data_IF_983515182368
#
_entry.id   IF_983515182368
#
_cell.length_a   1.000
_cell.length_b   1.000
_cell.length_c   1.000
_cell.angle_alpha   90.00
_cell.angle_beta   90.00
_cell.angle_gamma   90.00
#
_symmetry.space_group_name_H-M   'P 1'
#
loop_
_entity.id
_entity.type
_entity.pdbx_description
1 polymer ?
#
# COMPACT_ATOMS: atom_id res chain seq x y z
N UNK A 1 -16.97 -23.91 1.18
CA UNK A 1 -15.93 -23.91 1.97
C UNK A 1 -16.93 -23.79 3.35
N UNK A 2 -15.91 -25.05 4.32
CA UNK A 2 -15.84 -24.27 5.84
C UNK A 2 -14.69 -23.22 5.85
N UNK A 3 -14.99 -22.64 6.51
CA UNK A 3 -13.82 -21.33 7.05
C UNK A 3 -13.50 -22.42 8.16
N UNK A 4 -12.08 -23.47 8.09
CA UNK A 4 -11.54 -23.81 9.23
C UNK A 4 -11.36 -22.95 10.54
N UNK A 5 -12.58 -22.76 11.24
CA UNK A 5 -12.64 -22.24 12.72
C UNK A 5 -10.95 -22.96 13.45
N UNK A 6 -10.14 -22.41 13.53
CA UNK A 6 -8.95 -22.21 14.23
C UNK A 6 -9.44 -22.12 15.67
N UNK A 7 -9.36 -23.22 16.10
CA UNK A 7 -10.22 -23.32 17.73
C UNK A 7 -8.44 -22.62 18.58
N UNK A 8 -8.75 -21.64 18.84
CA UNK A 8 -7.95 -20.96 19.56
C UNK A 8 -8.28 -21.47 21.04
N UNK A 9 -6.89 -21.91 21.50
CA UNK A 9 -7.20 -21.88 22.97
C UNK A 9 -6.53 -20.27 23.98
N UNK A 10 -7.65 -19.83 24.67
CA UNK A 10 -7.76 -18.66 25.15
C UNK A 10 -7.47 -19.20 26.37
N UNK A 11 -6.11 -18.84 26.19
CA UNK A 11 -5.21 -18.83 27.99
C UNK A 11 -4.85 -17.80 28.05
N UNK A 12 -5.58 -16.78 29.24
CA UNK A 12 -5.54 -15.89 29.79
C UNK A 12 -4.25 -15.43 30.00
N UNK A 13 -3.30 -14.41 30.14
CA UNK A 13 -2.17 -13.83 30.12
C UNK A 13 -1.81 -14.06 31.65
N UNK A 14 -0.20 -15.03 31.48
CA UNK A 14 0.44 -15.60 32.77
C UNK A 14 1.17 -14.14 33.03
N UNK A 15 0.37 -13.53 34.05
CA UNK A 15 1.36 -12.53 34.82
C UNK A 15 2.45 -12.67 34.99
N UNK A 16 3.73 -11.47 35.05
CA UNK A 16 4.70 -11.77 35.46
C UNK A 16 4.90 -11.58 36.91
N UNK A 17 5.67 -12.20 38.12
CA UNK A 17 5.47 -12.19 39.27
C UNK A 17 5.47 -10.48 39.41
N UNK A 18 4.43 -10.06 40.15
CA UNK A 18 4.23 -8.45 40.20
C UNK A 18 4.87 -7.45 41.21
N UNK A 19 4.99 -6.42 40.63
CA UNK A 19 5.46 -5.48 40.89
C UNK A 19 4.82 -3.66 40.42
N UNK A 20 3.90 -3.03 41.17
CA UNK A 20 2.70 -1.84 41.01
C UNK A 20 1.25 -2.84 40.04
N UNK A 21 0.87 -1.77 40.68
CA UNK A 21 -0.86 -1.97 40.80
C UNK A 21 -1.28 -1.39 39.27
N UNK A 22 -0.50 -2.23 37.95
CA UNK A 22 -1.41 -1.75 37.05
C UNK A 22 -2.21 -3.21 36.94
N UNK A 23 -3.64 -2.56 36.96
CA UNK A 23 -4.86 -3.60 36.30
C UNK A 23 -4.78 -3.81 34.87
N UNK A 24 -3.74 -4.79 34.65
CA UNK A 24 -3.34 -5.13 33.49
C UNK A 24 -4.26 -5.90 32.52
N UNK A 25 -5.44 -5.23 32.05
CA UNK A 25 -6.06 -6.03 31.57
C UNK A 25 -5.88 -7.41 30.83
N UNK A 26 -7.03 -8.14 31.42
CA UNK A 26 -6.83 -9.68 31.06
C UNK A 26 -7.61 -9.70 29.66
N UNK A 27 -7.40 -8.91 28.96
CA UNK A 27 -8.07 -8.96 27.60
C UNK A 27 -7.00 -10.07 26.92
N UNK A 28 -7.61 -11.23 25.85
CA UNK A 28 -6.66 -11.21 24.65
C UNK A 28 -6.52 -10.71 23.86
N UNK A 29 -4.58 -10.24 23.71
CA UNK A 29 -4.10 -9.68 22.90
C UNK A 29 -4.75 -9.68 21.03
N UNK A 30 -4.84 -9.08 20.26
CA UNK A 30 -5.23 -9.40 19.05
C UNK A 30 -4.02 -8.08 18.27
N UNK A 31 -3.25 -8.83 17.05
CA UNK A 31 -2.31 -8.51 16.79
C UNK A 31 -2.84 -8.17 15.54
N UNK A 32 -2.89 -7.25 14.64
CA UNK A 32 -3.04 -6.00 13.85
C UNK A 32 -1.82 -6.27 12.84
N UNK A 33 -1.78 -6.30 11.63
CA UNK A 33 -0.26 -6.48 10.93
C UNK A 33 -0.49 -5.78 9.59
N UNK A 34 0.26 -4.71 9.59
CA UNK A 34 0.09 -4.39 7.63
C UNK A 34 1.01 -4.56 6.87
N UNK A 35 0.52 -4.82 6.10
CA UNK A 35 1.19 -5.34 4.77
C UNK A 35 2.42 -4.68 4.44
N UNK A 36 3.08 -3.84 5.22
CA UNK A 36 3.99 -3.12 4.87
C UNK A 36 5.14 -3.42 5.65
N UNK A 37 4.75 -3.96 6.66
CA UNK A 37 5.82 -4.67 7.97
C UNK A 37 5.98 -5.97 7.31
N UNK A 38 5.26 -6.52 6.37
CA UNK A 38 5.06 -7.83 5.93
C UNK A 38 6.26 -7.69 4.29
N UNK A 39 6.01 -7.06 4.02
CA UNK A 39 7.08 -6.59 2.80
C UNK A 39 8.56 -6.47 3.49
N UNK A 40 8.65 -5.60 4.25
CA UNK A 40 9.90 -5.40 4.72
C UNK A 40 10.69 -6.53 5.28
N UNK A 41 9.83 -7.47 6.15
CA UNK A 41 10.43 -8.64 6.57
C UNK A 41 10.83 -9.32 4.95
N UNK A 42 9.91 -9.82 4.20
CA UNK A 42 10.01 -10.35 3.02
C UNK A 42 11.27 -9.75 2.13
N UNK A 43 11.30 -8.69 2.27
CA UNK A 43 12.23 -7.72 1.56
C UNK A 43 14.10 -7.99 2.17
N UNK A 44 13.89 -8.06 3.61
CA UNK A 44 14.94 -8.78 4.59
C UNK A 44 14.94 -10.32 4.21
N UNK A 45 14.46 -10.78 4.29
CA UNK A 45 14.50 -12.03 3.81
C UNK A 45 15.45 -12.55 2.14
N UNK A 46 14.63 -11.69 1.38
CA UNK A 46 15.55 -12.11 0.14
C UNK A 46 16.71 -11.32 0.11
N UNK A 47 17.52 -10.64 0.90
CA UNK A 47 18.90 -10.27 1.22
C UNK A 47 19.74 -10.70 1.95
N UNK A 48 19.27 -12.22 2.18
CA UNK A 48 20.14 -12.60 2.71
C UNK A 48 21.50 -13.07 2.16
N UNK A 49 22.43 -13.46 2.39
CA UNK A 49 23.67 -13.93 1.82
C UNK A 49 23.43 -15.31 1.57
N UNK A 50 22.72 -16.28 0.99
CA UNK A 50 22.46 -17.72 1.33
C UNK A 50 24.04 -18.60 1.05
N UNK A 51 24.52 -19.22 2.35
CA UNK A 51 25.75 -19.58 2.58
C UNK A 51 25.55 -20.78 1.42
N UNK A 52 26.65 -21.01 0.76
CA UNK A 52 27.10 -21.94 -0.53
C UNK A 52 26.35 -23.15 -0.08
N UNK A 53 26.66 -23.46 1.66
CA UNK A 53 26.36 -24.64 1.92
C UNK A 53 24.77 -24.79 2.62
N UNK A 54 24.26 -25.77 2.20
CA UNK A 54 22.14 -25.89 2.51
C UNK A 54 22.40 -26.43 3.85
N UNK A 55 23.31 -26.73 5.29
CA UNK A 55 23.80 -27.61 6.05
C UNK A 55 24.48 -26.96 7.11
N UNK A 56 24.80 -25.44 6.64
CA UNK A 56 25.82 -24.87 7.37
C UNK A 56 24.86 -23.47 8.44
N UNK A 57 23.80 -23.90 9.63
CA UNK A 57 23.41 -22.65 10.33
C UNK A 57 22.68 -22.23 9.59
N UNK A 58 21.24 -22.15 11.13
CA UNK A 58 19.75 -21.91 10.71
C UNK A 58 19.74 -20.39 9.80
N UNK A 59 19.46 -20.16 8.69
CA UNK A 59 19.51 -18.95 7.72
C UNK A 59 18.15 -17.79 8.48
N UNK A 60 18.27 -17.95 9.48
CA UNK A 60 16.76 -17.16 9.90
C UNK A 60 17.18 -15.44 9.74
N UNK A 61 16.13 -15.19 9.61
CA UNK A 61 16.35 -13.49 9.69
C UNK A 61 15.88 -12.58 10.85
N UNK A 62 16.49 -12.03 11.80
CA UNK A 62 15.74 -11.71 12.72
C UNK A 62 16.20 -9.74 12.43
N UNK A 63 14.04 -9.40 13.43
CA UNK A 63 14.89 -7.89 13.12
C UNK A 63 13.20 -7.08 14.27
N UNK A 64 13.34 -6.07 14.83
CA UNK A 64 12.49 -5.42 15.30
C UNK A 64 11.15 -4.96 14.50
N UNK A 65 10.01 -5.02 15.63
CA UNK A 65 8.65 -4.25 15.31
C UNK A 65 8.29 -3.29 15.44
N UNK A 66 7.72 -2.65 14.97
CA UNK A 66 7.72 -1.10 15.66
C UNK A 66 5.75 -0.72 15.31
N UNK A 67 5.37 -0.32 15.93
CA UNK A 67 3.84 0.40 15.59
C UNK A 67 3.45 0.63 16.76
N UNK A 68 1.98 0.83 16.82
CA UNK A 68 0.93 1.36 18.09
C UNK A 68 0.76 0.27 18.73
N UNK A 69 0.28 0.91 19.96
CA UNK A 69 -0.61 -0.41 20.76
C UNK A 69 -1.42 0.73 21.40
N UNK A 70 -3.01 -0.12 21.33
CA UNK A 70 -3.90 0.83 22.02
C UNK A 70 -3.56 0.92 23.48
N UNK A 71 -4.31 2.27 24.10
CA UNK A 71 -4.16 2.24 25.49
C UNK A 71 -4.63 1.43 25.77
N UNK A 72 -5.59 0.58 25.81
CA UNK A 72 -5.85 -0.61 27.05
C UNK A 72 -5.36 -1.82 26.32
N UNK A 73 -3.99 -1.30 25.86
CA UNK A 73 -3.38 -2.69 25.77
C UNK A 73 -3.75 -4.41 25.45
N UNK A 74 -5.22 -4.22 24.74
CA UNK A 74 -5.70 -5.77 24.08
C UNK A 74 -5.49 -5.57 23.01
N UNK A 75 -4.89 -4.35 21.95
CA UNK A 75 -4.50 -4.42 20.35
C UNK A 75 -3.50 -3.82 20.39
N UNK A 76 -2.50 -4.55 19.50
CA UNK A 76 -1.35 -4.01 19.18
C UNK A 76 -1.40 -4.26 17.14
N UNK A 77 -1.05 -2.60 16.66
CA UNK A 77 -1.14 -2.05 15.14
C UNK A 77 0.50 -2.53 14.87
N UNK A 78 1.26 -3.59 14.01
CA UNK A 78 2.24 -3.44 13.20
C UNK A 78 2.01 -2.90 12.73
N UNK A 79 3.09 -1.69 12.33
CA UNK A 79 3.06 -0.57 11.20
C UNK A 79 4.46 -1.17 10.18
N UNK A 80 5.30 -0.97 10.95
CA UNK A 80 6.60 -1.51 10.17
C UNK A 80 7.79 -2.21 11.11
N UNK A 81 8.86 -2.36 10.30
CA UNK A 81 10.09 -3.53 10.84
C UNK A 81 10.96 -3.09 10.38
N UNK A 82 12.15 -3.45 10.82
CA UNK A 82 13.17 -3.05 10.51
C UNK A 82 14.21 -4.55 10.86
N UNK A 83 15.48 -4.61 10.06
CA UNK A 83 16.55 -5.58 9.91
C UNK A 83 17.72 -5.29 11.04
N UNK A 84 17.91 -6.41 12.25
CA UNK A 84 18.46 -6.12 12.97
C UNK A 84 20.12 -7.06 13.11
N UNK A 85 21.17 -6.64 12.62
CA UNK A 85 22.06 -7.60 12.41
C UNK A 85 22.24 -8.37 13.66
N UNK A 86 22.12 -9.84 13.58
CA UNK A 86 22.76 -11.04 14.31
C UNK A 86 23.58 -11.59 14.03
N UNK A 87 24.65 -12.31 15.25
CA UNK A 87 25.58 -13.56 14.73
C UNK A 87 25.29 -14.72 15.76
N UNK A 88 24.76 -15.63 14.80
CA UNK A 88 24.08 -16.84 15.30
C UNK A 88 25.36 -18.43 15.67
N UNK A 89 25.79 -18.39 16.44
CA UNK A 89 26.95 -19.85 16.57
C UNK A 89 25.98 -21.27 17.59
N UNK A 90 26.71 -22.08 17.28
CA UNK A 90 25.99 -23.35 17.74
C UNK A 90 25.97 -23.27 19.20
N UNK A 91 26.26 -22.63 20.25
CA UNK A 91 25.98 -22.33 21.58
C UNK A 91 25.59 -20.63 21.65
N UNK A 92 25.36 -20.03 21.37
CA UNK A 92 25.62 -18.67 21.52
C UNK A 92 24.87 -17.94 20.21
N UNK A 93 23.90 -16.98 20.88
CA UNK A 93 23.18 -15.81 19.56
C UNK A 93 23.49 -14.46 20.34
N UNK A 94 24.13 -13.69 19.98
CA UNK A 94 24.21 -12.09 19.72
C UNK A 94 23.69 -11.11 18.94
N UNK A 95 22.65 -10.22 19.64
CA UNK A 95 21.73 -9.22 19.00
C UNK A 95 22.69 -7.80 19.53
N UNK A 96 22.95 -6.85 18.17
CA UNK A 96 23.13 -5.45 18.03
C UNK A 96 22.59 -4.43 18.89
N UNK A 97 22.22 -4.26 20.52
CA UNK A 97 21.88 -3.55 20.91
C UNK A 97 21.75 -2.17 20.59
N UNK A 98 22.89 -1.75 20.25
CA UNK A 98 23.46 -0.05 20.16
C UNK A 98 22.57 0.40 18.36
N UNK A 99 22.91 -0.81 17.54
CA UNK A 99 22.15 -0.84 16.10
C UNK A 99 20.46 -0.38 16.44
N UNK A 100 20.22 -1.90 17.31
CA UNK A 100 18.84 -1.09 17.66
C UNK A 100 18.48 0.02 18.11
N UNK A 101 19.05 0.27 18.75
CA UNK A 101 18.12 1.72 19.74
C UNK A 101 18.85 3.35 18.31
N UNK A 102 19.85 2.54 17.91
CA UNK A 102 20.11 4.18 17.06
C UNK A 102 19.29 3.99 15.95
N UNK A 103 18.67 2.58 15.63
CA UNK A 103 17.53 2.53 14.56
C UNK A 103 16.13 2.80 14.75
N UNK A 104 15.58 2.73 16.10
CA UNK A 104 14.94 3.02 16.51
C UNK A 104 14.20 4.11 17.08
N UNK A 105 15.81 4.88 17.45
CA UNK A 105 15.54 6.25 17.49
C UNK A 105 15.16 7.19 16.00
N UNK A 106 15.95 6.81 15.28
CA UNK A 106 15.59 7.22 14.18
C UNK A 106 14.05 7.64 13.02
N UNK A 107 14.10 5.99 13.48
CA UNK A 107 12.30 5.35 13.11
C UNK A 107 11.38 6.13 13.63
N UNK A 108 11.65 6.38 15.25
CA UNK A 108 10.67 7.48 15.90
C UNK A 108 11.22 9.12 15.86
N UNK A 109 12.16 9.37 14.82
CA UNK A 109 12.01 10.69 14.48
C UNK A 109 11.22 11.11 12.68
N UNK A 110 10.73 10.24 12.24
CA UNK A 110 9.90 9.91 11.12
C UNK A 110 8.49 9.87 11.74
N UNK A 111 8.71 8.89 12.66
CA UNK A 111 7.01 8.17 13.15
C UNK A 111 6.99 8.06 14.66
N UNK A 112 6.72 9.20 15.47
CA UNK A 112 6.81 9.75 16.88
C UNK A 112 5.93 9.18 18.07
N UNK A 113 4.55 8.69 17.00
CA UNK A 113 3.29 8.07 17.64
C UNK A 113 3.60 6.69 17.66
N UNK A 114 4.58 5.95 16.98
CA UNK A 114 5.28 4.30 17.45
C UNK A 114 5.74 4.00 18.53
N UNK A 115 5.81 2.97 18.53
CA UNK A 115 6.78 2.04 19.61
C UNK A 115 7.43 0.78 19.82
N UNK A 116 8.48 0.61 19.94
CA UNK A 116 8.51 -1.22 20.12
C UNK A 116 7.65 -1.87 20.18
N UNK A 117 7.26 -2.97 19.46
CA UNK A 117 6.38 -3.86 20.05
C UNK A 117 6.98 -5.43 19.98
N UNK A 118 8.24 -5.58 19.97
CA UNK A 118 9.04 -7.06 19.51
C UNK A 118 9.87 -6.90 18.62
N UNK A 119 9.53 -8.46 18.30
CA UNK A 119 10.38 -8.72 17.14
C UNK A 119 10.17 -9.96 16.13
N UNK A 120 10.35 -10.10 15.05
CA UNK A 120 10.55 -11.12 13.94
C UNK A 120 11.11 -12.06 13.86
N UNK A 121 10.72 -12.92 13.20
CA UNK A 121 12.11 -14.01 12.55
C UNK A 121 11.34 -15.11 11.37
N UNK A 122 11.75 -15.37 10.38
CA UNK A 122 11.23 -16.06 9.21
C UNK A 122 11.48 -17.48 9.37
N UNK A 123 11.72 -18.11 10.80
CA UNK A 123 11.80 -19.44 10.83
C UNK A 123 10.44 -19.56 11.31
N UNK A 124 9.75 -20.56 11.30
CA UNK A 124 8.79 -21.46 12.15
C UNK A 124 9.18 -22.22 13.06
N UNK A 125 10.16 -22.89 13.63
CA UNK A 125 10.64 -23.57 14.36
C UNK A 125 11.32 -22.39 15.64
N UNK A 126 10.46 -23.06 16.72
CA UNK A 126 11.40 -21.92 18.22
C UNK A 126 11.87 -23.08 19.29
N UNK A 127 13.15 -22.74 19.07
CA UNK A 127 14.17 -22.93 19.43
C UNK A 127 14.77 -22.37 20.79
N UNK A 128 15.45 -22.72 21.71
CA UNK A 128 16.08 -22.82 23.15
C UNK A 128 16.76 -21.01 22.68
N UNK A 129 17.00 -20.79 21.66
CA UNK A 129 17.34 -19.40 21.30
C UNK A 129 16.94 -18.51 20.94
N UNK A 130 15.11 -18.37 20.53
CA UNK A 130 14.07 -17.92 20.45
C UNK A 130 13.93 -17.54 21.73
N UNK A 131 13.75 -18.00 22.78
CA UNK A 131 13.05 -17.90 24.49
C UNK A 131 14.15 -16.78 24.77
N UNK A 132 15.66 -16.68 24.46
CA UNK A 132 16.76 -15.79 25.15
C UNK A 132 16.43 -14.84 24.03
N UNK A 133 15.94 -14.66 22.84
CA UNK A 133 15.88 -13.39 22.12
C UNK A 133 14.65 -12.56 22.88
N UNK A 134 13.11 -13.61 22.94
CA UNK A 134 12.38 -13.03 23.45
C UNK A 134 12.49 -12.38 24.79
N UNK A 135 13.03 -12.67 25.82
CA UNK A 135 13.58 -11.99 27.23
C UNK A 135 14.29 -11.00 27.01
N UNK A 136 15.26 -10.46 26.11
CA UNK A 136 15.97 -9.71 25.51
C UNK A 136 15.01 -8.19 25.13
N UNK A 137 13.89 -8.89 24.35
CA UNK A 137 12.55 -7.78 23.94
C UNK A 137 11.86 -7.77 24.88
N UNK A 138 11.76 -8.51 26.27
CA UNK A 138 10.96 -7.99 26.73
C UNK A 138 11.50 -7.54 27.97
N UNK A 139 12.71 -7.48 28.34
CA UNK A 139 13.68 -6.56 29.35
C UNK A 139 13.41 -5.32 29.45
N UNK A 140 13.65 -4.57 30.47
CA UNK A 140 13.19 -3.28 31.23
C UNK A 140 14.02 -1.97 30.26
N UNK A 141 15.72 -2.64 29.94
CA UNK A 141 16.44 -1.95 29.17
C UNK A 141 16.36 -1.50 27.62
N UNK A 142 15.55 -2.24 27.37
CA UNK A 142 15.98 -2.96 25.90
C UNK A 142 14.63 -3.04 24.83
N UNK A 143 13.96 -3.28 26.06
CA UNK A 143 12.38 -4.10 25.20
C UNK A 143 11.34 -3.25 25.32
N UNK A 144 10.51 -3.79 25.26
CA UNK A 144 8.81 -3.39 25.21
C UNK A 144 8.08 -3.31 26.90
N UNK A 145 8.60 -3.42 28.03
CA UNK A 145 8.50 -3.25 29.11
C UNK A 145 7.21 -1.57 29.13
N UNK A 146 6.04 -1.92 30.11
CA UNK A 146 5.37 -2.93 30.84
C UNK A 146 4.63 -4.22 29.90
N UNK A 147 5.19 -3.56 28.35
CA UNK A 147 3.73 -4.42 27.72
C UNK A 147 4.80 -5.63 27.35
N UNK A 148 3.76 -7.27 27.18
CA UNK A 148 5.09 -8.29 26.37
C UNK A 148 5.22 -8.04 25.11
N UNK A 149 6.46 -8.66 24.93
CA UNK A 149 7.06 -8.44 23.83
C UNK A 149 6.45 -9.64 22.29
N UNK A 150 5.54 -9.17 21.45
CA UNK A 150 5.72 -9.85 20.34
C UNK A 150 6.40 -10.60 19.43
N UNK A 151 6.23 -11.80 19.28
CA UNK A 151 7.20 -12.48 18.48
C UNK A 151 6.49 -12.34 17.29
N UNK A 152 6.55 -12.29 16.13
CA UNK A 152 6.12 -12.80 14.60
C UNK A 152 6.91 -13.89 14.01
N UNK A 153 6.41 -14.58 13.80
CA UNK A 153 6.95 -15.66 12.04
C UNK A 153 6.07 -16.05 10.96
N UNK A 154 6.90 -15.40 10.01
CA UNK A 154 6.64 -14.81 8.78
C UNK A 154 6.83 -16.39 7.45
N UNK A 155 6.08 -17.00 7.09
CA UNK A 155 7.36 -17.75 5.84
C UNK A 155 7.51 -16.89 4.90
N UNK A 156 8.82 -17.72 4.32
CA UNK A 156 9.70 -17.49 3.10
C UNK A 156 9.93 -18.22 1.69
N UNK A 157 9.11 -19.52 2.10
CA UNK A 157 8.88 -20.47 0.83
C UNK A 157 8.36 -20.01 -0.42
N UNK A 158 9.57 -19.61 -1.48
CA UNK A 158 8.87 -18.98 -2.70
C UNK A 158 7.96 -19.52 -3.47
N UNK A 159 6.34 -19.02 -3.55
CA UNK A 159 5.52 -19.70 -4.11
C UNK A 159 4.27 -20.10 -3.28
N UNK A 160 4.75 -20.16 -2.38
CA UNK A 160 3.30 -20.94 -1.23
C UNK A 160 2.78 -19.55 -0.86
N UNK A 161 1.91 -19.31 0.27
CA UNK A 161 0.74 -18.55 0.66
C UNK A 161 1.57 -18.09 1.67
N UNK A 162 1.79 -17.28 2.16
CA UNK A 162 2.33 -16.60 3.35
C UNK A 162 1.55 -16.87 5.10
N UNK A 163 2.77 -17.93 5.76
CA UNK A 163 2.06 -18.17 6.60
C UNK A 163 2.07 -17.28 8.00
N UNK A 164 1.55 -16.40 8.65
CA UNK A 164 1.86 -15.73 9.88
C UNK A 164 1.48 -16.25 11.05
N UNK A 165 2.13 -16.64 11.99
CA UNK A 165 1.72 -16.63 13.51
C UNK A 165 2.29 -15.92 14.51
N UNK A 166 1.40 -15.42 15.11
CA UNK A 166 2.03 -13.96 16.29
C UNK A 166 2.03 -14.91 17.93
N UNK A 167 3.20 -14.55 18.39
CA UNK A 167 3.21 -15.73 19.96
C UNK A 167 3.57 -14.31 20.82
N UNK A 168 3.24 -14.11 22.21
CA UNK A 168 3.43 -14.05 23.30
C UNK A 168 4.36 -14.87 24.48
N UNK A 169 5.13 -14.18 25.09
CA UNK A 169 5.90 -15.21 26.21
C UNK A 169 5.28 -15.57 27.31
N UNK A 170 5.47 -16.14 27.79
CA UNK A 170 4.74 -16.43 29.49
C UNK A 170 6.58 -17.00 30.25
N UNK A 171 6.55 -16.44 30.98
CA UNK A 171 7.56 -16.79 31.99
C UNK A 171 7.31 -17.78 32.67
N UNK A 172 7.76 -19.50 32.03
CA UNK A 172 7.87 -20.53 32.76
C UNK A 172 9.13 -21.02 33.26
N UNK A 173 9.05 -21.03 34.63
CA UNK A 173 10.05 -21.34 35.57
C UNK A 173 9.68 -22.45 36.54
N UNK A 174 10.35 -23.27 37.00
CA UNK A 174 10.31 -23.87 38.11
C UNK A 174 11.47 -23.67 38.91
N UNK A 175 12.58 -22.79 38.84
CA UNK A 175 13.51 -22.41 39.51
C UNK A 175 13.93 -20.80 39.30
N UNK A 176 13.76 -20.14 39.77
CA UNK A 176 14.40 -18.38 39.82
C UNK A 176 15.36 -18.22 38.66
N UNK A 177 16.45 -19.33 38.91
CA UNK A 177 17.93 -18.92 38.02
C UNK A 177 17.55 -19.23 36.15
N UNK A 178 16.83 -20.54 36.50
CA UNK A 178 16.55 -20.94 35.37
C UNK A 178 15.19 -19.83 33.98
N UNK A 179 14.63 -19.41 35.33
CA UNK A 179 13.56 -18.31 34.61
C UNK A 179 13.71 -17.23 33.71
N UNK A 180 15.14 -17.10 33.31
CA UNK A 180 16.07 -15.93 32.45
C UNK A 180 15.77 -16.93 30.98
N UNK A 181 15.74 -18.44 31.13
CA UNK A 181 16.47 -19.11 29.74
C UNK A 181 15.58 -19.77 29.46
N UNK A 182 13.94 -19.73 30.25
CA UNK A 182 12.90 -20.64 29.68
C UNK A 182 11.61 -19.47 29.53
N UNK A 183 11.27 -19.54 28.45
CA UNK A 183 9.84 -19.07 28.00
C UNK A 183 9.13 -19.84 27.80
N UNK A 184 7.77 -19.87 27.73
CA UNK A 184 6.77 -19.85 27.23
C UNK A 184 5.83 -19.64 25.57
N UNK A 185 5.66 -19.90 24.47
CA UNK A 185 4.96 -19.19 23.73
C UNK A 185 4.03 -19.48 23.01
N UNK A 186 3.20 -18.69 23.62
CA UNK A 186 1.31 -18.54 23.51
C UNK A 186 1.19 -17.90 22.29
N UNK A 187 0.54 -18.64 21.71
CA UNK A 187 -0.29 -18.36 20.27
C UNK A 187 -1.15 -17.01 20.13
N UNK A 188 -1.01 -16.11 19.54
CA UNK A 188 -2.37 -15.11 19.97
C UNK A 188 -2.72 -14.51 18.54
N UNK A 189 -4.45 -14.93 18.56
CA UNK A 189 -5.01 -14.37 17.25
C UNK A 189 -4.40 -12.71 16.75
N UNK A 190 -4.22 -13.21 15.31
CA UNK A 190 -3.68 -12.38 14.56
C UNK A 190 -4.56 -11.82 12.80
N UNK A 191 -4.41 -10.84 12.30
CA UNK A 191 -4.88 -10.40 11.41
C UNK A 191 -4.46 -9.59 10.90
N UNK A 192 -4.37 -9.76 9.33
CA UNK A 192 -3.55 -8.74 8.14
C UNK A 192 -4.78 -7.35 7.98
N UNK A 193 -4.44 -6.42 8.62
CA UNK A 193 -5.02 -5.04 8.17
C UNK A 193 -4.77 -4.09 7.60
N UNK A 194 -5.26 -3.60 6.19
CA UNK A 194 -5.09 -2.54 5.59
C UNK A 194 -5.74 -1.73 5.51
N UNK A 195 -4.93 -0.74 5.15
CA UNK A 195 -5.86 0.59 4.92
C UNK A 195 -6.41 0.47 3.56
N UNK A 196 -7.54 1.75 3.32
CA UNK A 196 -8.12 1.78 2.28
C UNK A 196 -7.00 2.42 1.02
N UNK A 197 -6.30 2.96 1.53
CA UNK A 197 -5.08 3.20 0.28
C UNK A 197 -4.02 2.24 -0.06
N UNK A 198 -3.82 1.46 1.30
CA UNK A 198 -3.24 0.11 0.86
C UNK A 198 -3.68 -1.03 -0.01
N UNK A 199 -5.23 -1.21 0.60
CA UNK A 199 -5.85 -2.21 -0.10
C UNK A 199 -5.88 -1.70 -1.77
N UNK A 200 -5.94 -0.53 -2.46
CA UNK A 200 -6.05 0.35 -3.95
C UNK A 200 -4.64 -0.42 -4.40
N UNK A 201 -3.62 -0.02 -3.63
CA UNK A 201 -1.62 -0.04 -3.92
C UNK A 201 -1.82 -1.61 -4.14
N UNK A 202 -2.51 -2.31 -2.94
CA UNK A 202 -2.29 -4.13 -3.22
C UNK A 202 -2.92 -5.19 -4.59
N UNK A 203 -3.94 -4.21 -4.84
CA UNK A 203 -4.73 -4.18 -5.53
C UNK A 203 -4.25 -4.38 -7.42
N UNK A 204 -3.68 -3.42 -7.31
CA UNK A 204 -3.18 -2.83 -8.75
C UNK A 204 -1.85 -3.77 -8.09
N UNK A 205 -0.75 -3.65 -7.58
CA UNK A 205 0.04 -4.76 -7.13
C UNK A 205 0.08 -6.03 -7.70
N UNK A 206 -0.97 -6.62 -7.29
CA UNK A 206 -1.52 -7.76 -7.74
C UNK A 206 -1.58 -8.47 -9.25
N UNK A 207 -2.57 -7.33 -9.77
CA UNK A 207 -2.53 -6.97 -11.16
C UNK A 207 -1.27 -7.52 -12.14
N UNK A 208 -0.42 -6.44 -11.97
CA UNK A 208 1.28 -6.58 -12.08
C UNK A 208 1.79 -8.02 -12.20
N UNK A 209 1.42 -8.96 -10.91
CA UNK A 209 1.81 -10.27 -10.87
C UNK A 209 2.03 -10.84 -12.28
N UNK A 210 0.47 -11.06 -13.20
CA UNK A 210 0.56 -11.84 -14.07
C UNK A 210 1.06 -10.85 -15.49
N UNK A 211 1.29 -10.18 -15.24
CA UNK A 211 2.18 -9.38 -16.33
C UNK A 211 3.50 -9.63 -16.65
N UNK A 212 3.67 -10.18 -17.82
CA UNK A 212 5.32 -10.14 -17.88
C UNK A 212 6.15 -9.21 -18.39
N UNK A 213 5.92 -7.93 -18.19
CA UNK A 213 6.57 -6.65 -17.51
C UNK A 213 6.61 -6.15 -16.23
N UNK A 214 5.50 -6.61 -15.28
CA UNK A 214 5.16 -6.22 -14.03
C UNK A 214 5.40 -4.74 -14.22
N UNK A 215 4.61 -4.54 -14.83
CA UNK A 215 3.74 -2.99 -15.00
C UNK A 215 2.43 -2.90 -15.25
N UNK A 216 1.77 -2.18 -14.05
CA UNK A 216 -0.11 -2.00 -14.04
C UNK A 216 0.06 -0.74 -14.63
N UNK A 217 -0.56 -0.45 -15.45
CA UNK A 217 -1.86 0.90 -15.53
C UNK A 217 -2.28 1.65 -14.81
N UNK A 218 -1.97 2.57 -13.99
CA UNK A 218 -3.63 3.23 -12.80
C UNK A 218 -4.47 2.88 -13.56
N UNK A 219 -5.24 2.44 -12.58
CA UNK A 219 -6.63 2.05 -13.37
C UNK A 219 -7.52 3.48 -13.28
N UNK A 220 -8.30 3.83 -14.10
CA UNK A 220 -9.35 4.87 -14.24
C UNK A 220 -10.18 5.03 -12.77
N UNK A 221 -10.87 5.96 -12.60
CA UNK A 221 -11.78 5.51 -11.45
C UNK A 221 -13.14 5.11 -12.23
N UNK A 222 -13.54 4.84 -13.02
CA UNK A 222 -14.15 4.10 -14.15
C UNK A 222 -14.29 2.86 -14.13
N UNK A 223 -12.78 2.43 -14.67
CA UNK A 223 -12.74 1.28 -14.82
C UNK A 223 -12.79 0.17 -13.18
N UNK A 224 -12.46 1.10 -11.98
CA UNK A 224 -12.57 0.32 -10.91
C UNK A 224 -13.86 0.28 -10.01
N UNK A 225 -14.62 1.11 -10.71
CA UNK A 225 -16.38 1.29 -10.59
C UNK A 225 -16.06 -0.36 -11.13
N UNK A 226 -16.20 -0.45 -11.92
CA UNK A 226 -16.61 -1.43 -13.26
C UNK A 226 -16.52 -2.74 -12.05
N UNK A 227 -14.95 -2.25 -12.07
CA UNK A 227 -14.38 -3.74 -11.67
C UNK A 227 -15.10 -4.10 -9.72
N UNK A 228 -15.22 -3.10 -9.53
CA UNK A 228 -16.02 -2.87 -8.27
C UNK A 228 -17.42 -3.97 -8.14
N UNK A 229 -18.17 -3.48 -9.35
CA UNK A 229 -19.61 -3.61 -9.81
C UNK A 229 -19.51 -5.03 -10.36
N UNK A 230 -18.72 -5.63 -10.90
CA UNK A 230 -18.39 -6.82 -11.11
C UNK A 230 -18.21 -8.05 -9.75
N UNK A 231 -17.02 -7.27 -8.92
CA UNK A 231 -16.77 -8.25 -8.20
C UNK A 231 -17.71 -8.33 -6.85
N UNK A 232 -18.84 -7.63 -7.17
CA UNK A 232 -19.96 -7.39 -5.66
C UNK A 232 -20.77 -8.19 -6.24
N UNK A 233 -20.95 -8.25 -8.15
CA UNK A 233 -21.95 -9.22 -8.86
C UNK A 233 -21.60 -10.99 -8.39
N UNK A 234 -20.31 -10.89 -8.21
CA UNK A 234 -19.59 -12.15 -8.43
C UNK A 234 -19.91 -12.61 -6.62
N UNK A 235 -19.76 -11.76 -5.65
CA UNK A 235 -20.19 -12.13 -4.24
C UNK A 235 -21.24 -12.45 -3.71
N UNK A 236 -22.28 -11.78 -4.74
CA UNK A 236 -24.16 -12.03 -4.85
C UNK A 236 -23.96 -12.91 -5.37
N UNK A 237 -23.74 -13.68 -6.47
CA UNK A 237 -23.53 -14.89 -7.09
C UNK A 237 -23.17 -15.92 -5.99
N UNK A 238 -22.13 -15.91 -5.21
CA UNK A 238 -21.67 -17.09 -4.36
C UNK A 238 -22.43 -16.89 -3.21
N UNK A 239 -22.99 -16.14 -2.62
CA UNK A 239 -24.39 -16.21 -1.86
C UNK A 239 -25.64 -16.45 -2.10
N UNK A 240 -25.74 -16.39 -2.86
CA UNK A 240 -26.81 -17.15 -3.53
C UNK A 240 -26.91 -18.74 -4.16
N UNK A 241 -25.51 -19.16 -4.91
CA UNK A 241 -25.37 -20.29 -4.50
C UNK A 241 -25.46 -20.79 -3.41
N UNK A 242 -24.58 -20.55 -2.46
CA UNK A 242 -24.97 -20.87 -1.11
C UNK A 242 -26.04 -20.86 -0.23
N UNK A 243 -27.01 -20.17 -0.44
CA UNK A 243 -28.49 -19.99 0.08
C UNK A 243 -28.76 -21.34 -0.78
N UNK A 244 -28.86 -21.47 -2.05
CA UNK A 244 -29.54 -22.11 -3.07
C UNK A 244 -29.02 -23.91 -2.55
N UNK A 245 -27.96 -24.34 -2.03
CA UNK A 245 -27.65 -25.48 -1.91
C UNK A 245 -28.29 -26.10 -0.43
N UNK A 246 -28.19 -24.66 0.50
CA UNK A 246 -28.61 -25.28 2.06
C UNK A 246 -30.15 -25.49 1.48
N UNK A 247 -31.08 -24.56 0.24
CA UNK A 247 -32.56 -25.12 0.38
C UNK A 247 -32.68 -26.43 -0.45
N UNK A 248 -31.53 -26.88 -1.21
CA UNK A 248 -31.65 -28.70 -1.95
C UNK A 248 -30.71 -28.84 -0.56
N UNK A 249 -31.16 -29.20 0.35
CA UNK A 249 -30.57 -29.80 1.73
C UNK A 249 -29.26 -30.64 1.09
N UNK A 250 -28.54 -30.10 0.45
CA UNK A 250 -26.76 -30.27 0.44
C UNK A 250 -25.51 -29.58 1.65
N UNK A 251 -26.24 -28.91 2.04
CA UNK A 251 -25.54 -28.25 3.31
C UNK A 251 -26.34 -28.09 4.55
N UNK A 252 -25.61 -28.54 5.54
CA UNK A 252 -26.36 -28.16 7.14
C UNK A 252 -26.43 -26.25 7.09
N UNK A 253 -27.69 -25.89 7.48
CA UNK A 253 -28.06 -25.07 7.60
C UNK A 253 -27.44 -24.14 9.10
N UNK A 254 -27.18 -22.41 8.94
CA UNK A 254 -26.81 -21.76 10.20
C UNK A 254 -27.41 -20.99 9.83
N UNK A 255 -28.02 -21.00 11.48
CA UNK A 255 -29.33 -19.66 11.68
C UNK A 255 -28.81 -18.13 11.70
N UNK A 256 -27.51 -18.28 12.15
CA UNK A 256 -26.95 -17.23 12.50
C UNK A 256 -26.76 -15.99 11.02
N UNK A 257 -26.10 -16.89 10.09
CA UNK A 257 -25.74 -16.47 8.94
C UNK A 257 -26.97 -16.02 7.93
N UNK A 258 -28.00 -16.56 7.97
CA UNK A 258 -29.66 -16.66 7.50
C UNK A 258 -29.77 -15.13 8.49
N UNK A 259 -29.72 -14.96 9.88
CA UNK A 259 -30.61 -13.86 10.16
C UNK A 259 -29.60 -12.39 9.69
N UNK A 260 -28.08 -12.89 9.79
CA UNK A 260 -27.40 -11.78 9.06
C UNK A 260 -27.72 -11.08 8.03
N UNK A 261 -28.08 -12.06 7.17
CA UNK A 261 -28.07 -12.21 5.37
C UNK A 261 -29.55 -11.33 5.22
N UNK A 262 -30.67 -11.69 5.81
CA UNK A 262 -31.89 -11.02 6.35
C UNK A 262 -32.05 -10.13 6.64
N UNK A 263 -31.24 -9.62 7.50
CA UNK A 263 -30.93 -7.84 7.89
C UNK A 263 -30.13 -7.03 7.26
N UNK A 264 -29.22 -8.11 6.23
CA UNK A 264 -28.65 -7.55 5.10
C UNK A 264 -29.77 -6.79 3.90
N UNK A 265 -30.47 -7.39 3.48
CA UNK A 265 -31.48 -7.45 2.46
C UNK A 265 -32.06 -6.48 2.87
N UNK A 266 -32.82 -6.82 4.33
CA UNK A 266 -33.72 -5.71 4.21
C UNK A 266 -33.67 -4.20 4.59
N UNK A 267 -32.00 -3.95 4.74
CA UNK A 267 -31.15 -2.65 4.73
C UNK A 267 -31.15 -2.44 3.29
N UNK A 268 -31.61 -3.41 2.40
CA UNK A 268 -31.62 -2.68 0.82
C UNK A 268 -32.56 -1.26 0.39
N UNK A 269 -31.95 -0.34 0.01
CA UNK A 269 -32.87 0.85 0.22
C UNK A 269 -33.90 0.49 -1.60
N UNK A 270 -35.46 0.85 -1.18
CA UNK A 270 -36.56 0.64 -1.92
C UNK A 270 -36.64 1.71 -2.76
N UNK A 271 -35.85 2.15 -3.42
CA UNK A 271 -35.80 3.69 -4.46
C UNK A 271 -36.47 3.07 -5.94
N UNK A 272 -37.32 4.23 -6.14
CA UNK A 272 -37.88 3.87 -7.46
C UNK A 272 -37.30 4.18 -8.50
N UNK A 273 -37.05 3.20 -9.58
CA UNK A 273 -35.98 3.69 -10.79
C UNK A 273 -35.94 4.93 -11.14
N UNK A 274 -37.35 5.26 -11.69
CA UNK A 274 -37.67 6.46 -12.14
C UNK A 274 -37.10 8.00 -11.43
N UNK A 275 -36.94 7.59 -10.09
CA UNK A 275 -36.49 8.91 -9.17
C UNK A 275 -34.53 8.58 -9.46
N UNK A 276 -34.67 7.29 -9.46
CA UNK A 276 -32.48 7.56 -9.57
C UNK A 276 -32.19 7.93 -10.44
N UNK A 277 -32.72 7.61 -11.94
CA UNK A 277 -32.62 7.92 -12.97
C UNK A 277 -32.54 9.90 -13.25
N UNK A 278 -33.89 10.28 -12.65
CA UNK A 278 -33.89 12.20 -12.54
C UNK A 278 -32.71 12.03 -11.95
N UNK A 279 -32.06 11.94 -10.80
CA UNK A 279 -31.18 12.50 -9.47
C UNK A 279 -29.83 11.89 -10.64
N UNK A 280 -30.04 10.84 -11.09
CA UNK A 280 -28.28 10.47 -11.93
C UNK A 280 -28.28 11.74 -13.10
N UNK A 281 -29.71 12.16 -14.30
CA UNK A 281 -29.18 13.09 -14.77
C UNK A 281 -28.99 14.28 -14.42
N UNK A 282 -29.59 14.83 -13.03
CA UNK A 282 -29.47 16.28 -12.95
C UNK A 282 -27.75 16.13 -12.51
N UNK A 283 -27.16 15.33 -11.84
CA UNK A 283 -25.67 15.35 -11.47
C UNK A 283 -25.04 15.04 -12.73
N UNK A 284 -25.36 14.71 -13.83
CA UNK A 284 -24.57 14.71 -14.96
C UNK A 284 -24.75 15.87 -15.14
N UNK A 285 -25.70 16.33 -15.80
CA UNK A 285 -25.80 17.81 -16.07
C UNK A 285 -24.83 18.91 -15.01
N UNK A 286 -25.10 18.97 -13.79
CA UNK A 286 -24.05 19.64 -12.90
C UNK A 286 -22.51 19.62 -13.36
N UNK A 287 -22.14 18.21 -13.39
CA UNK A 287 -20.59 17.91 -13.40
C UNK A 287 -20.50 17.94 -15.25
N UNK A 288 -21.60 18.05 -15.83
CA UNK A 288 -20.91 18.52 -17.10
C UNK A 288 -20.96 19.92 -17.01
N UNK A 289 -21.26 20.71 -16.95
CA UNK A 289 -21.35 22.25 -16.33
C UNK A 289 -19.80 22.64 -16.05
N UNK A 290 -19.31 22.08 -14.52
CA UNK A 290 -18.67 22.31 -14.59
C UNK A 290 -17.45 21.74 -15.02
N UNK A 291 -17.05 20.74 -15.80
CA UNK A 291 -16.30 20.17 -16.17
C UNK A 291 -16.29 21.20 -17.39
N UNK A 292 -17.23 21.90 -18.51
CA UNK A 292 -17.46 22.71 -19.12
C UNK A 292 -16.49 24.40 -19.22
N UNK A 293 -17.13 24.33 -17.63
CA UNK A 293 -16.51 25.56 -16.95
C UNK A 293 -14.91 25.74 -17.26
N UNK A 294 -14.39 24.80 -16.34
CA UNK A 294 -12.78 24.11 -16.18
C UNK A 294 -12.31 24.43 -17.56
N UNK A 295 -12.77 23.38 -18.89
CA UNK A 295 -12.34 23.36 -20.00
C UNK A 295 -12.19 24.90 -20.25
N UNK A 296 -13.07 25.78 -20.45
CA UNK A 296 -13.18 27.18 -20.64
C UNK A 296 -12.36 28.19 -19.91
N UNK A 297 -12.02 27.95 -18.54
CA UNK A 297 -11.10 28.68 -17.66
C UNK A 297 -9.54 28.33 -18.64
N UNK A 298 -9.44 27.03 -18.65
CA UNK A 298 -7.76 26.25 -19.55
C UNK A 298 -7.90 26.90 -20.73
N UNK A 299 -8.57 27.17 -21.35
CA UNK A 299 -8.46 27.34 -22.91
C UNK A 299 -8.41 29.15 -22.53
N UNK A 300 -8.89 30.00 -22.05
CA UNK A 300 -8.89 31.07 -21.85
C UNK A 300 -7.72 31.33 -21.13
N UNK A 301 -6.74 30.97 -20.29
CA UNK A 301 -5.52 30.65 -19.71
C UNK A 301 -4.67 30.56 -20.47
N UNK A 302 -4.63 29.20 -21.60
CA UNK A 302 -3.84 28.83 -22.95
C UNK A 302 -3.39 30.52 -23.70
N UNK A 303 -5.13 30.55 -24.20
CA UNK A 303 -4.76 32.48 -24.98
C UNK A 303 -4.23 33.25 -24.18
N UNK A 304 -4.44 33.63 -22.77
CA UNK A 304 -3.87 34.44 -22.35
C UNK A 304 -2.55 34.48 -22.15
N UNK A 305 -1.75 33.38 -22.14
CA UNK A 305 -0.46 32.93 -22.32
C UNK A 305 0.38 33.10 -23.49
N UNK A 306 -0.80 32.36 -24.75
CA UNK A 306 -0.22 32.66 -26.24
C UNK A 306 -0.16 34.07 -26.37
N UNK A 307 -1.06 35.10 -25.80
CA UNK A 307 -1.35 36.68 -26.14
C UNK A 307 -0.07 37.38 -25.40
N UNK A 308 0.19 37.05 -24.25
CA UNK A 308 1.38 37.64 -23.73
C UNK A 308 2.61 37.35 -24.66
N UNK A 309 2.82 35.92 -24.99
CA UNK A 309 3.89 35.71 -25.53
C UNK A 309 3.81 36.29 -26.88
N UNK A 310 3.02 36.66 -27.40
CA UNK A 310 2.82 37.18 -29.09
C UNK A 310 3.10 38.56 -28.99
N UNK A 311 2.43 39.18 -27.49
CA UNK A 311 2.74 40.61 -27.46
C UNK A 311 4.29 41.14 -27.36
N UNK A 312 4.89 39.94 -26.46
CA UNK A 312 6.54 39.91 -26.49
C UNK A 312 7.02 40.19 -27.75
N UNK A 313 6.71 38.77 -28.51
CA UNK A 313 7.45 38.37 -29.94
C UNK A 313 6.80 40.17 -30.94
N UNK A 314 5.45 40.60 -30.69
CA UNK A 314 5.56 41.81 -31.27
C UNK A 314 6.08 42.94 -31.36
N UNK A 315 6.86 43.19 -29.80
CA UNK A 315 7.93 44.48 -29.08
C UNK A 315 9.18 44.08 -29.89
N UNK A 316 9.65 42.55 -29.86
CA UNK A 316 10.73 42.37 -30.70
C UNK A 316 10.86 42.71 -32.18
N UNK A 317 9.86 42.45 -32.97
CA UNK A 317 9.40 42.28 -34.61
C UNK A 317 9.70 44.42 -34.12
N UNK A 318 9.18 45.09 -33.56
CA UNK A 318 8.84 46.65 -33.74
C UNK A 318 10.51 47.10 -33.40
N UNK A 319 11.35 46.27 -33.03
CA UNK A 319 12.34 46.86 -32.71
C UNK A 319 13.35 46.79 -33.81
N UNK A 320 13.42 45.51 -34.33
CA UNK A 320 14.02 45.14 -35.32
C UNK A 320 13.24 45.94 -36.97
N UNK A 321 11.90 46.16 -37.24
CA UNK A 321 11.58 47.18 -38.00
C UNK A 321 11.78 48.83 -38.19
N UNK A 322 12.68 49.02 -36.74
CA UNK A 322 12.64 50.23 -36.11
C UNK A 322 14.72 50.50 -35.98
N UNK A 323 15.33 49.30 -36.17
CA UNK A 323 16.50 49.49 -36.35
C UNK A 323 16.91 49.60 -38.14
N UNK A 324 16.11 48.85 -39.38
CA UNK A 324 16.21 48.87 -40.75
C UNK A 324 16.01 49.92 -41.06
N UNK A 325 15.40 51.17 -40.13
CA UNK A 325 15.20 52.62 -40.95
C UNK A 325 16.02 53.29 -40.84
N UNK A 326 17.51 53.28 -39.95
CA UNK A 326 18.16 53.90 -38.99
C UNK A 326 19.30 53.96 -40.17
N UNK A 327 19.93 53.29 -41.33
CA UNK A 327 21.03 53.22 -42.13
C UNK A 327 20.97 53.86 -43.43
N UNK A 328 19.94 54.37 -44.38
CA UNK A 328 20.66 55.22 -45.57
C UNK A 328 21.03 56.49 -45.49
N UNK A 329 21.85 56.72 -45.04
CA UNK A 329 22.58 58.15 -45.84
C UNK A 329 23.81 57.91 -46.80
N UNK A 330 23.29 58.89 -47.96
CA UNK A 330 24.32 58.55 -48.79
C UNK A 330 25.75 58.02 -48.75
N UNK A 331 26.38 57.82 -49.80
CA UNK A 331 27.47 57.53 -50.16
C UNK A 331 27.68 56.76 -51.36
N UNK A 332 28.03 57.13 -52.32
CA UNK A 332 27.83 56.27 -53.98
C UNK A 332 29.26 56.05 -54.24
N UNK A 333 29.69 55.12 -55.32
CA UNK A 333 31.19 54.77 -55.32
C UNK A 333 30.83 53.39 -55.73
N UNK A 334 30.22 53.39 -57.08
CA UNK A 334 31.76 52.84 -58.04
C UNK A 334 32.43 51.15 -57.75
N UNK A 335 31.73 50.16 -58.72
CA UNK A 335 32.52 49.38 -59.32
C UNK A 335 32.86 47.68 -58.84
N UNK A 336 32.96 46.60 -59.66
CA UNK A 336 33.40 45.12 -59.72
C UNK A 336 32.97 44.42 -59.30
N UNK A 337 32.70 43.38 -60.07
CA UNK A 337 32.48 42.32 -60.57
C UNK A 337 33.14 41.04 -59.61
N UNK A 338 32.37 40.11 -59.65
CA UNK A 338 32.51 38.45 -59.36
C UNK A 338 32.61 37.85 -57.97
N UNK A 339 31.68 36.88 -58.18
CA UNK A 339 31.93 35.29 -57.51
C UNK A 339 31.46 35.33 -56.28
N UNK A 340 30.77 33.84 -56.50
CA UNK A 340 30.78 33.22 -55.09
C UNK A 340 29.44 32.39 -54.66
N UNK A 341 29.91 31.00 -55.16
CA UNK A 341 29.06 29.75 -54.95
C UNK A 341 29.06 29.48 -53.63
N UNK A 342 28.08 29.15 -52.54
CA UNK A 342 28.13 28.59 -51.46
C UNK A 342 26.62 28.92 -50.99
N UNK A 343 25.88 28.16 -49.94
CA UNK A 343 25.91 26.53 -49.83
C UNK A 343 25.00 26.22 -48.23
N UNK A 344 24.03 25.69 -47.90
CA UNK A 344 23.84 25.42 -46.84
C UNK A 344 21.97 25.16 -46.78
N UNK A 345 21.15 24.10 -46.68
CA UNK A 345 20.80 23.17 -45.75
C UNK A 345 19.36 24.39 -44.80
N UNK A 346 18.67 23.79 -44.75
CA UNK A 346 17.62 22.97 -44.75
C UNK A 346 17.17 22.30 -43.83
N UNK A 347 16.52 22.53 -42.93
CA UNK A 347 15.11 21.75 -41.77
C UNK A 347 13.99 22.17 -42.00
N UNK A 348 13.07 21.86 -42.65
CA UNK A 348 11.71 20.90 -42.58
C UNK A 348 11.42 21.14 -40.85
N UNK A 349 10.77 21.85 -40.77
CA UNK A 349 9.74 21.37 -40.17
C UNK A 349 7.98 20.76 -40.48
N UNK A 350 7.93 19.95 -39.46
CA UNK A 350 6.79 19.08 -39.82
C UNK A 350 5.25 19.69 -40.26
N UNK A 351 4.82 19.65 -41.12
CA UNK A 351 3.17 19.78 -40.56
C UNK A 351 2.36 19.12 -40.22
N UNK A 352 1.35 19.26 -39.52
CA UNK A 352 0.53 18.75 -38.90
C UNK A 352 -0.89 18.48 -39.89
N UNK A 353 -1.12 17.32 -39.69
CA UNK A 353 -2.17 17.16 -40.30
C UNK A 353 -3.73 17.90 -40.62
N UNK A 354 -4.18 18.09 -41.35
CA UNK A 354 -5.65 18.70 -41.70
C UNK A 354 -6.46 17.79 -41.60
N UNK A 355 -7.44 17.72 -40.76
CA UNK A 355 -8.97 17.19 -40.94
C UNK A 355 -9.36 17.52 -41.93
N UNK A 356 -10.37 16.19 -41.97
CA UNK A 356 -11.19 15.93 -43.91
C UNK A 356 -12.79 17.21 -42.49
N UNK A 357 -12.98 18.19 -43.78
CA UNK A 357 -14.10 18.36 -43.75
C UNK A 357 -15.38 17.53 -44.16
N UNK A 358 -16.29 17.42 -43.52
CA UNK A 358 -17.80 16.58 -43.70
C UNK A 358 -18.64 16.86 -44.43
N UNK A 359 -19.26 16.63 -45.57
CA UNK A 359 -19.82 16.87 -46.46
C UNK A 359 -21.53 17.59 -45.90
N UNK A 360 -21.92 18.26 -46.43
CA UNK A 360 -23.12 18.84 -46.11
C UNK A 360 -24.34 18.31 -46.64
N UNK A 361 -25.29 17.62 -46.32
CA UNK A 361 -26.47 16.89 -46.52
C UNK A 361 -27.12 18.36 -47.21
N UNK A 362 -27.96 17.45 -48.18
CA UNK A 362 -28.94 18.50 -48.75
C UNK A 362 -30.20 18.97 -47.47
N UNK A 363 -31.17 19.56 -47.90
CA UNK A 363 -32.61 19.65 -47.67
C UNK A 363 -33.39 19.23 -48.24
N UNK A 364 -34.01 17.96 -48.10
CA UNK A 364 -35.41 17.38 -48.30
C UNK A 364 -36.91 17.98 -47.99
N UNK A 365 -37.55 18.46 -49.11
CA UNK A 365 -38.63 19.09 -48.95
C UNK A 365 -40.10 18.61 -48.03
N UNK A 366 -41.03 18.94 -46.93
CA UNK A 366 -42.02 18.93 -46.73
C UNK A 366 -42.99 18.46 -47.58
N UNK A 367 -43.64 17.37 -47.28
CA UNK A 367 -44.88 17.37 -48.44
C UNK A 367 -45.65 16.06 -47.36
#
# INVERSE_FOLDING_TARGET
>A
MAVDTETFLHLSRPLAPTSLNYQGNLAPLSVNVQPEAIFSILDHAVRRDLPADPAASSSRVIGALVGTRSEDGSEASISSSFAIPHTENEDQVEVDVEYQKNMLSLHLRAHPRETLLGWYTTSHELNSFSALIQNFFAAPDTGTFPHPAIHLTVSTDPGADIQLKAYISAPVAVNAERAAESCLFIQVPHKVAYNDAERSALELLSTAKDAEDRSAPVTTDVEGLTRSIERTADLLDRVSEFVSAIIDEEREPNNALGQYLMGSLSLAPKVDPSSIESDFNNHIQDVLMVSYLANSIRTQIDLSQRLATAALANEDRDKDDKEGRGERGDRGGRGGKRGGRGGGRGGREQREPREPREPREPRENVE
#
